data_IF_463163326428
#
_entry.id   IF_463163326428
#
_cell.length_a   1.000
_cell.length_b   1.000
_cell.length_c   1.000
_cell.angle_alpha   90.00
_cell.angle_beta   90.00
_cell.angle_gamma   90.00
#
_symmetry.space_group_name_H-M   'P 1'
#
loop_
_entity.id
_entity.type
_entity.pdbx_description
1 polymer ?
#
# COMPACT_ATOMS: atom_id res chain seq x y z
N UNK A 1 -6.44 -10.40 -14.52
CA UNK A 1 -5.00 -9.63 -13.39
C UNK A 1 -3.95 -10.24 -13.35
N UNK A 2 -2.63 -10.09 -13.42
CA UNK A 2 -1.84 -11.15 -13.51
C UNK A 2 -1.62 -11.47 -12.16
N UNK A 3 -1.08 -12.62 -11.12
CA UNK A 3 -1.19 -12.76 -9.68
C UNK A 3 0.06 -11.71 -8.88
N UNK A 4 0.88 -11.81 -9.45
CA UNK A 4 1.85 -10.62 -9.06
C UNK A 4 1.28 -9.11 -9.11
N UNK A 5 0.47 -8.78 -9.99
CA UNK A 5 0.05 -7.16 -9.95
C UNK A 5 -0.97 -7.15 -8.55
N UNK A 6 -1.62 -8.90 -8.43
CA UNK A 6 -2.96 -8.26 -7.26
C UNK A 6 -2.25 -8.42 -5.82
N UNK A 7 -1.11 -9.31 -5.95
CA UNK A 7 -0.01 -9.31 -4.58
C UNK A 7 0.26 -7.52 -4.65
N UNK A 8 1.00 -7.41 -5.29
CA UNK A 8 1.59 -5.81 -5.13
C UNK A 8 0.22 -4.84 -4.96
N UNK A 9 -1.27 -4.85 -5.31
CA UNK A 9 -1.96 -3.82 -5.14
C UNK A 9 -2.53 -4.35 -3.75
N UNK A 10 -2.36 -5.35 -2.79
CA UNK A 10 -3.09 -6.33 -1.73
C UNK A 10 -1.78 -5.90 -0.77
N UNK A 11 -0.45 -5.84 -1.00
CA UNK A 11 0.83 -5.08 0.01
C UNK A 11 0.56 -3.78 0.16
N UNK A 12 0.10 -2.65 -0.92
CA UNK A 12 0.07 -1.37 -1.29
C UNK A 12 -0.90 -1.14 -0.25
N UNK A 13 -1.87 -1.66 -0.10
CA UNK A 13 -3.45 -1.37 0.59
C UNK A 13 -3.22 -1.91 1.98
N UNK A 14 -2.41 -2.73 2.28
CA UNK A 14 -2.24 -3.27 3.83
C UNK A 14 -0.86 -2.11 4.36
N UNK A 15 -0.23 -1.56 3.42
CA UNK A 15 0.90 -0.42 4.12
C UNK A 15 -0.13 0.74 4.27
N UNK A 16 -0.86 0.74 3.42
CA UNK A 16 -2.12 2.15 3.91
C UNK A 16 -3.12 2.32 4.93
N UNK A 17 -3.28 0.74 5.15
CA UNK A 17 -3.97 1.06 6.49
C UNK A 17 -3.08 0.83 8.13
N UNK A 18 -1.89 -0.06 7.61
CA UNK A 18 -0.85 0.00 8.68
C UNK A 18 -0.62 1.61 9.31
N UNK A 19 -0.62 2.19 8.07
CA UNK A 19 -0.13 3.64 7.94
C UNK A 19 -1.10 4.29 8.20
N UNK A 20 -2.43 4.59 8.31
CA UNK A 20 -3.20 5.44 9.06
C UNK A 20 -3.18 4.29 10.57
N UNK A 21 -3.17 3.63 10.95
CA UNK A 21 -3.08 3.00 12.37
C UNK A 21 -2.13 3.34 12.85
N UNK A 22 -1.21 3.53 12.85
CA UNK A 22 0.11 4.15 12.98
C UNK A 22 -0.54 5.51 13.63
N UNK A 23 -1.01 6.45 12.53
CA UNK A 23 -1.10 7.77 12.59
C UNK A 23 -2.71 8.11 13.54
N UNK A 24 -3.14 6.85 13.55
CA UNK A 24 -4.40 7.62 14.46
C UNK A 24 -4.40 7.71 15.72
N UNK A 25 -3.24 7.30 16.39
CA UNK A 25 -3.16 8.16 17.31
C UNK A 25 -1.41 8.51 17.50
N UNK A 26 -1.40 9.94 17.57
CA UNK A 26 -0.17 10.60 17.35
C UNK A 26 0.56 10.86 18.42
N UNK A 27 0.09 10.06 19.85
CA UNK A 27 1.06 9.79 20.78
C UNK A 27 1.72 8.44 21.51
N UNK A 28 1.18 7.36 20.50
CA UNK A 28 1.47 6.33 20.67
C UNK A 28 2.48 6.16 19.38
N UNK A 29 2.09 7.23 17.83
CA UNK A 29 2.94 6.92 17.24
C UNK A 29 4.73 6.52 16.96
N UNK A 30 5.26 7.08 17.91
CA UNK A 30 6.37 7.15 18.07
C UNK A 30 6.94 5.26 18.35
N UNK A 31 5.72 4.69 18.96
CA UNK A 31 5.83 2.89 19.48
C UNK A 31 5.59 2.46 18.38
N UNK A 32 4.65 2.34 16.98
CA UNK A 32 4.61 1.76 16.10
C UNK A 32 5.42 2.15 15.13
N UNK A 33 5.66 3.63 14.64
CA UNK A 33 6.34 3.77 13.24
C UNK A 33 7.26 2.86 12.84
N UNK A 34 8.44 2.19 13.73
CA UNK A 34 8.84 1.20 13.68
C UNK A 34 8.45 0.20 13.11
N UNK A 35 7.58 -0.04 13.45
CA UNK A 35 6.41 -1.51 12.36
C UNK A 35 6.45 -1.16 11.18
N UNK A 36 6.11 -0.06 10.75
CA UNK A 36 5.69 0.04 9.12
C UNK A 36 7.23 -0.42 8.14
N UNK A 37 8.43 -0.66 8.99
CA UNK A 37 9.24 -0.79 7.90
C UNK A 37 9.31 -2.24 7.67
N UNK A 38 8.86 -3.05 8.05
CA UNK A 38 8.26 -4.43 7.12
C UNK A 38 7.49 -4.05 6.25
N UNK A 39 6.34 -4.03 6.22
CA UNK A 39 5.40 -3.32 5.22
C UNK A 39 5.96 -2.85 3.93
N UNK A 40 6.45 -1.66 4.19
CA UNK A 40 6.88 -1.06 3.60
C UNK A 40 8.05 -1.86 2.34
N UNK A 41 8.99 -2.62 2.98
CA UNK A 41 9.59 -3.70 2.19
C UNK A 41 8.76 -4.40 1.58
N UNK A 42 8.01 -5.01 1.83
CA UNK A 42 6.96 -5.89 1.44
C UNK A 42 6.19 -5.01 -0.26
N UNK A 43 6.14 -4.12 0.23
CA UNK A 43 5.24 -3.43 -0.91
C UNK A 43 6.37 -2.81 -2.06
N UNK A 44 7.17 -2.53 -1.86
CA UNK A 44 8.65 -2.32 -2.49
C UNK A 44 8.77 -3.24 -3.67
N UNK A 45 8.85 -4.35 -2.82
CA UNK A 45 9.53 -5.69 -3.53
C UNK A 45 8.22 -5.94 -4.49
N UNK A 46 6.95 -6.12 -3.99
CA UNK A 46 5.90 -6.59 -4.16
C UNK A 46 5.38 -5.74 -6.06
N UNK A 47 5.50 -3.99 -5.50
CA UNK A 47 5.61 -3.29 -7.11
C UNK A 47 6.65 -3.81 -7.85
N UNK A 48 7.89 -3.73 -7.41
CA UNK A 48 8.83 -3.87 -8.26
C UNK A 48 9.31 -5.25 -9.28
N UNK A 49 8.45 -6.32 -8.60
CA UNK A 49 7.95 -7.91 -9.33
C UNK A 49 7.12 -7.76 -9.62
N UNK A 50 6.18 -6.64 -9.95
CA UNK A 50 4.80 -6.40 -10.97
C UNK A 50 5.25 -5.79 -11.89
N UNK A 51 5.89 -4.99 -12.24
CA UNK A 51 6.77 -4.08 -12.59
C UNK A 51 5.57 -2.59 -12.51
N UNK A 52 4.82 -2.51 -11.29
CA UNK A 52 4.48 -1.45 -10.96
C UNK A 52 5.15 -0.36 -10.19
N UNK A 53 5.94 0.26 -9.94
CA UNK A 53 7.01 1.01 -9.64
C UNK A 53 7.15 2.04 -10.68
N UNK A 54 6.63 3.16 -10.07
CA UNK A 54 6.76 4.14 -11.67
C UNK A 54 5.46 3.84 -12.53
N UNK A 55 4.38 3.36 -12.00
CA UNK A 55 3.01 2.99 -12.73
C UNK A 55 1.55 3.60 -11.26
N UNK A 56 1.98 4.22 -11.48
CA UNK A 56 0.91 4.84 -10.28
C UNK A 56 -0.72 4.39 -10.98
N UNK A 57 -1.27 4.98 -12.04
CA UNK A 57 -2.16 4.71 -12.78
C UNK A 57 -2.47 3.59 -12.91
N UNK A 58 -1.96 2.28 -13.33
CA UNK A 58 -1.94 1.32 -13.09
C UNK A 58 -2.24 0.56 -12.02
N UNK A 59 -1.38 0.55 -10.84
CA UNK A 59 -1.59 0.76 -9.60
C UNK A 59 -3.24 1.02 -8.73
N UNK A 60 -3.68 2.13 -9.29
CA UNK A 60 -4.51 2.70 -8.33
C UNK A 60 -5.58 1.91 -9.37
N UNK A 61 -5.73 1.64 -10.36
CA UNK A 61 -7.04 1.21 -11.39
C UNK A 61 -6.71 -0.14 -10.62
N UNK A 62 -5.88 -1.34 -10.35
CA UNK A 62 -5.96 -2.58 -9.62
C UNK A 62 -6.59 -2.44 -8.43
N UNK A 63 -5.99 -1.26 -7.26
CA UNK A 63 -6.56 -1.03 -5.91
C UNK A 63 -8.22 -0.79 -6.32
N UNK A 64 -8.36 -0.16 -7.23
CA UNK A 64 -10.46 0.43 -7.06
C UNK A 64 -10.60 -0.49 -7.15
N UNK A 65 -10.16 -1.83 -7.94
CA UNK A 65 -11.06 -3.10 -8.08
C UNK A 65 -10.81 -4.00 -6.81
N UNK A 66 -9.81 -3.96 -6.00
CA UNK A 66 -9.36 -4.65 -4.58
C UNK A 66 -10.65 -4.19 -3.43
N UNK A 67 -10.44 -2.60 -3.16
CA UNK A 67 -11.28 -1.79 -2.40
C UNK A 67 -12.46 -0.97 -3.16
N UNK A 68 -13.67 -1.40 -3.65
CA UNK A 68 -14.65 -0.60 -3.67
C UNK A 68 -15.01 0.72 -3.25
N UNK A 69 -14.51 1.65 -3.98
CA UNK A 69 -14.69 3.23 -3.02
C UNK A 69 -13.33 3.67 -2.30
N UNK A 70 -12.55 3.55 -2.21
CA UNK A 70 -10.94 3.51 -2.35
C UNK A 70 -10.82 5.56 -3.61
N UNK A 71 -10.89 6.26 -3.11
CA UNK A 71 -10.42 6.88 -3.56
C UNK A 71 -8.82 7.57 -3.99
N UNK A 72 -8.73 7.99 -4.99
CA UNK A 72 -6.56 7.82 -5.39
C UNK A 72 -6.63 9.15 -4.00
N UNK A 73 -5.47 8.65 -3.12
CA UNK A 73 -4.76 9.76 -2.56
C UNK A 73 -4.42 10.83 -3.31
N UNK A 74 -5.14 12.28 -3.39
CA UNK A 74 -4.93 13.66 -3.93
C UNK A 74 -3.73 13.54 -5.01
N UNK A 75 -3.90 13.88 -6.24
CA UNK A 75 -3.11 14.79 -7.10
C UNK A 75 -2.25 16.26 -6.41
#
# INVERSE_FOLDING_TARGET
>A
MRHDEVIAAQAYVRLLEATRAVLADPADAPLYMPLLASPIEEADEALGRAGLAGNEDRLFALVRTLVPGAAAPGR
#
